data_IF_257015720847
#
_entry.id   IF_257015720847
#
_cell.length_a   1.000
_cell.length_b   1.000
_cell.length_c   1.000
_cell.angle_alpha   90.00
_cell.angle_beta   90.00
_cell.angle_gamma   90.00
#
_symmetry.space_group_name_H-M   'P 1'
#
loop_
_entity.id
_entity.type
_entity.pdbx_description
1 polymer ?
#
# COMPACT_ATOMS: atom_id res chain seq x y z
N UNK A 1 -0.25 -18.33 -22.98
CA UNK A 1 -1.68 -18.17 -22.82
C UNK A 1 -0.82 -16.60 -22.21
N UNK A 2 -2.23 -15.66 -22.07
CA UNK A 2 -1.42 -14.32 -21.22
C UNK A 2 -1.67 -14.72 -19.99
N UNK A 3 -0.85 -14.78 -19.04
CA UNK A 3 -1.05 -14.80 -17.44
C UNK A 3 -1.95 -13.54 -17.26
N UNK A 4 -3.48 -14.41 -16.84
CA UNK A 4 -4.21 -13.09 -16.91
C UNK A 4 -4.22 -12.78 -15.19
N UNK A 5 -3.63 -11.15 -15.18
CA UNK A 5 -3.50 -10.62 -14.18
C UNK A 5 -5.43 -10.36 -13.50
N UNK A 6 -4.52 -11.91 -12.23
CA UNK A 6 -6.11 -11.94 -11.66
C UNK A 6 -5.70 -10.83 -10.02
N UNK A 7 -6.41 -9.73 -10.80
CA UNK A 7 -7.14 -8.17 -10.15
C UNK A 7 -7.40 -8.79 -9.05
N UNK A 8 -6.92 -8.51 -7.72
CA UNK A 8 -8.02 -8.48 -6.57
C UNK A 8 -8.31 -7.24 -6.09
N UNK A 9 -9.39 -7.08 -5.80
CA UNK A 9 -10.19 -5.66 -5.23
C UNK A 9 -10.35 -5.83 -3.61
N UNK A 10 -9.36 -4.59 -3.31
CA UNK A 10 -10.24 -4.61 -1.87
C UNK A 10 -10.53 -3.54 -1.87
N UNK A 11 -11.58 -3.37 -0.58
CA UNK A 11 -12.64 -2.22 -0.09
C UNK A 11 -11.79 -2.21 1.45
N UNK A 12 -11.79 -0.87 1.72
CA UNK A 12 -11.60 -0.44 3.40
C UNK A 12 -11.66 0.37 3.30
N UNK A 13 -12.16 0.79 4.76
CA UNK A 13 -12.16 2.80 5.11
C UNK A 13 -11.18 3.07 5.11
N UNK A 14 -11.23 4.38 5.45
CA UNK A 14 -10.08 5.23 5.58
C UNK A 14 -9.42 5.72 6.72
N UNK A 15 -9.38 4.43 7.64
CA UNK A 15 -9.01 4.32 9.01
C UNK A 15 -8.10 2.74 8.94
N UNK A 16 -8.97 2.28 7.59
CA UNK A 16 -8.16 0.40 7.81
C UNK A 16 -6.66 0.97 6.87
N UNK A 17 -7.17 2.06 5.86
CA UNK A 17 -6.02 2.06 4.94
C UNK A 17 -5.02 2.80 5.29
N UNK A 18 -5.29 4.10 6.72
CA UNK A 18 -4.05 4.45 7.33
C UNK A 18 -3.36 3.44 8.55
N UNK A 19 -4.30 2.87 9.09
CA UNK A 19 -3.26 0.95 9.34
C UNK A 19 -2.30 0.62 8.67
N UNK A 20 -2.66 0.03 7.67
CA UNK A 20 -1.92 -0.78 6.74
C UNK A 20 -0.88 -0.08 6.19
N UNK A 21 -1.16 1.04 5.94
CA UNK A 21 0.33 2.02 5.37
C UNK A 21 0.90 2.44 6.75
N UNK A 22 0.35 2.44 7.97
CA UNK A 22 1.73 2.21 9.07
C UNK A 22 2.18 0.56 8.81
N UNK A 23 1.48 -0.30 8.91
CA UNK A 23 1.95 -1.32 8.85
C UNK A 23 2.77 -1.37 7.98
N UNK A 24 2.82 -1.22 6.87
CA UNK A 24 3.66 -1.49 5.65
C UNK A 24 5.26 -1.05 5.89
N UNK A 25 4.73 0.56 6.22
CA UNK A 25 5.99 1.23 6.54
C UNK A 25 6.92 0.73 7.52
N UNK A 26 6.33 0.19 8.82
CA UNK A 26 6.92 -0.26 9.98
C UNK A 26 7.78 -1.65 9.48
N UNK A 27 7.43 -1.97 8.70
CA UNK A 27 7.59 -3.57 7.96
C UNK A 27 8.73 -3.34 7.36
N UNK A 28 8.51 -2.30 6.54
CA UNK A 28 9.39 -1.70 5.26
C UNK A 28 11.02 -1.49 6.26
N UNK A 29 10.90 -0.37 7.54
CA UNK A 29 11.88 0.34 7.93
C UNK A 29 12.53 -0.70 8.65
N UNK A 30 11.72 -1.64 9.71
CA UNK A 30 12.33 -2.96 10.39
C UNK A 30 12.76 -4.20 9.47
N UNK A 31 12.76 -3.71 7.97
CA UNK A 31 13.15 -5.32 7.58
C UNK A 31 14.32 -5.79 8.14
N UNK A 32 14.14 -7.02 8.96
CA UNK A 32 15.53 -7.77 8.92
C UNK A 32 16.62 -8.26 8.11
N UNK A 33 16.51 -7.42 6.58
CA UNK A 33 17.71 -8.06 5.89
C UNK A 33 17.17 -9.73 5.26
N UNK A 34 15.78 -9.70 4.76
CA UNK A 34 15.19 -10.89 3.82
C UNK A 34 15.29 -10.91 2.40
N UNK A 35 14.79 -11.52 1.67
CA UNK A 35 14.64 -11.33 -0.07
C UNK A 35 14.54 -9.78 -0.54
N UNK A 36 15.15 -9.03 -1.15
CA UNK A 36 15.22 -7.59 -1.63
C UNK A 36 14.19 -7.54 -2.40
N UNK A 37 13.36 -8.60 -3.06
CA UNK A 37 12.10 -8.26 -3.63
C UNK A 37 11.35 -8.23 -2.83
N UNK A 38 11.13 -8.86 -1.78
CA UNK A 38 10.10 -8.37 -0.38
C UNK A 38 10.28 -7.13 -0.46
N UNK A 39 11.50 -6.65 0.27
CA UNK A 39 11.63 -5.16 0.23
C UNK A 39 10.90 -4.19 -0.83
N UNK A 40 11.52 -4.35 -2.12
CA UNK A 40 10.77 -4.06 -3.35
C UNK A 40 9.46 -3.59 -3.25
N UNK A 41 8.89 -5.34 -2.81
CA UNK A 41 7.25 -5.00 -2.75
C UNK A 41 6.52 -4.29 -1.77
N UNK A 42 7.28 -3.97 -0.45
CA UNK A 42 7.11 -3.74 0.36
C UNK A 42 7.06 -2.00 0.18
N UNK A 43 7.99 -1.51 -1.04
CA UNK A 43 8.04 0.03 -0.99
C UNK A 43 6.77 0.20 -1.89
N UNK A 44 6.77 -0.27 -3.00
CA UNK A 44 5.52 -0.85 -3.73
C UNK A 44 4.63 -0.30 -3.42
N UNK A 45 4.06 -1.37 -2.37
CA UNK A 45 3.09 -0.99 -1.57
C UNK A 45 2.68 0.40 -0.65
N UNK A 46 3.42 0.47 0.06
CA UNK A 46 3.84 1.74 0.60
C UNK A 46 3.26 3.06 -0.46
N UNK A 47 3.79 3.18 -1.83
CA UNK A 47 3.75 3.92 -2.62
C UNK A 47 2.47 4.15 -2.70
N UNK A 48 1.81 2.76 -3.37
CA UNK A 48 -0.04 2.72 -3.76
C UNK A 48 -0.80 3.37 -2.56
N UNK A 49 -0.39 2.50 -1.31
CA UNK A 49 -1.20 2.86 -0.29
C UNK A 49 -1.02 4.34 -0.26
N UNK A 50 -0.05 5.22 -0.49
CA UNK A 50 -0.10 6.75 -0.42
C UNK A 50 -0.57 7.04 -0.81
N UNK A 51 -1.11 6.93 -2.44
CA UNK A 51 -1.70 7.28 -3.53
C UNK A 51 -3.10 7.14 -3.05
N UNK A 52 -3.49 5.83 -2.34
CA UNK A 52 -4.75 6.03 -2.11
C UNK A 52 -5.75 6.85 -1.42
N UNK A 53 -4.47 7.19 -0.45
CA UNK A 53 -5.06 8.00 0.68
C UNK A 53 -4.63 8.96 0.39
N UNK A 54 -3.67 9.45 -0.60
CA UNK A 54 -3.81 11.45 -0.94
C UNK A 54 -5.35 11.41 -2.14
N UNK A 55 -5.83 10.66 -3.07
CA UNK A 55 -6.90 10.29 -3.64
C UNK A 55 -8.07 10.99 -2.78
N UNK A 56 -8.08 9.40 -1.68
CA UNK A 56 -9.21 9.98 -0.43
C UNK A 56 -9.43 11.31 0.13
N UNK A 57 -8.22 11.67 0.47
CA UNK A 57 -8.22 12.98 0.90
C UNK A 57 -8.62 14.56 -0.45
N UNK A 58 -8.29 14.16 -1.71
CA UNK A 58 -8.73 15.28 -2.42
C UNK A 58 -10.44 15.43 -2.79
N UNK A 59 -10.41 13.81 -3.02
CA UNK A 59 -11.81 13.29 -2.76
C UNK A 59 -12.70 14.06 -1.52
N UNK A 60 -12.06 14.12 -0.66
CA UNK A 60 -13.16 14.41 0.07
C UNK A 60 -13.30 16.20 0.58
N UNK A 61 -12.50 16.48 -0.06
CA UNK A 61 -12.42 18.09 -0.45
C UNK A 61 -11.81 18.71 1.17
N UNK A 62 -10.71 18.50 1.51
CA UNK A 62 -9.99 18.73 2.89
C UNK A 62 -8.56 19.60 2.52
N UNK A 63 -8.60 19.83 1.07
CA UNK A 63 -7.53 20.36 0.66
C UNK A 63 -8.27 21.23 -0.30
#
# INVERSE_FOLDING_TARGET
MPEQDIAAQMEMDLNALRVLHRVVVDAHDRWSGGDPEEQNLLAAMRQQLYAALMENLFQSGDI
#
